data_IF_569228652669
#
_entry.id   IF_569228652669
#
_cell.length_a   1.000
_cell.length_b   1.000
_cell.length_c   1.000
_cell.angle_alpha   90.00
_cell.angle_beta   90.00
_cell.angle_gamma   90.00
#
_symmetry.space_group_name_H-M   'P 1'
#
loop_
_entity.id
_entity.type
_entity.pdbx_description
1 polymer ?
#
# COMPACT_ATOMS: atom_id res chain seq x y z
N UNK A 1 7.80 7.99 14.98
CA UNK A 1 7.41 9.03 14.20
C UNK A 1 5.95 8.32 13.64
N UNK A 2 4.88 8.50 13.52
CA UNK A 2 3.45 7.84 12.95
C UNK A 2 3.35 8.48 11.69
N UNK A 3 2.64 7.86 10.49
CA UNK A 3 2.92 7.69 9.46
C UNK A 3 2.27 9.60 9.04
N UNK A 4 0.82 9.26 9.69
CA UNK A 4 0.56 10.94 9.41
C UNK A 4 0.74 11.76 10.04
N UNK A 5 1.43 12.03 11.15
CA UNK A 5 2.50 13.12 11.41
C UNK A 5 3.95 13.08 10.31
N UNK A 6 4.34 12.29 9.33
CA UNK A 6 4.97 12.59 8.56
C UNK A 6 4.47 12.77 7.38
N UNK A 7 3.31 12.69 7.24
CA UNK A 7 2.24 13.26 6.01
C UNK A 7 2.49 14.94 6.20
N UNK A 8 1.29 15.03 7.49
CA UNK A 8 0.88 16.74 7.72
C UNK A 8 2.23 17.42 7.75
N UNK A 9 3.58 17.17 8.21
CA UNK A 9 4.30 17.61 7.94
C UNK A 9 5.38 17.66 6.74
N UNK A 10 5.13 16.61 5.49
CA UNK A 10 5.67 16.70 3.96
C UNK A 10 4.93 17.15 3.41
N UNK A 11 3.25 17.50 3.64
CA UNK A 11 2.02 17.22 2.45
C UNK A 11 1.21 18.15 2.87
N UNK A 12 1.57 19.54 4.40
CA UNK A 12 0.51 19.91 4.74
C UNK A 12 -0.73 20.12 4.12
N UNK A 13 -0.64 20.45 2.30
CA UNK A 13 -2.10 21.03 2.30
C UNK A 13 -2.55 19.97 1.08
N UNK A 14 -2.33 18.51 1.59
CA UNK A 14 -2.77 17.11 0.60
C UNK A 14 -3.82 16.36 1.49
N UNK A 15 -4.53 16.23 1.00
CA UNK A 15 -5.35 15.02 1.96
C UNK A 15 -4.75 13.79 1.29
N UNK A 16 -4.40 12.75 2.19
CA UNK A 16 -3.93 11.82 1.95
C UNK A 16 -4.41 10.89 2.21
N UNK A 17 -5.02 9.76 1.64
CA UNK A 17 -5.68 8.56 2.32
C UNK A 17 -4.73 7.30 2.73
N UNK A 18 -5.08 6.73 3.24
CA UNK A 18 -4.17 5.53 3.65
C UNK A 18 -5.23 4.75 4.02
N UNK A 19 -4.70 3.14 3.66
CA UNK A 19 -5.22 1.91 3.84
C UNK A 19 -4.90 1.31 4.94
N UNK A 20 -5.50 1.37 6.02
CA UNK A 20 -6.02 1.11 7.33
C UNK A 20 -5.59 -0.53 7.39
N UNK A 21 -4.39 -0.65 8.39
CA UNK A 21 -4.02 -1.99 9.09
C UNK A 21 -2.88 -1.77 8.31
N UNK A 22 -2.21 -1.27 7.09
CA UNK A 22 -1.13 -2.11 6.16
C UNK A 22 0.11 -1.12 6.43
N UNK A 23 0.31 0.03 7.41
CA UNK A 23 0.89 0.82 8.21
C UNK A 23 2.75 0.34 7.78
N UNK A 24 2.99 -1.30 8.26
CA UNK A 24 3.96 -1.75 7.95
C UNK A 24 4.08 -1.96 6.27
N UNK A 25 3.62 -1.61 5.39
CA UNK A 25 3.63 -1.93 4.18
C UNK A 25 3.85 -0.65 3.54
N UNK A 26 3.43 0.55 3.98
CA UNK A 26 3.63 1.80 3.81
C UNK A 26 5.31 2.27 2.88
N UNK A 27 5.34 2.59 2.01
CA UNK A 27 6.45 3.05 1.17
C UNK A 27 6.36 4.84 1.40
N UNK A 28 5.76 5.20 0.84
CA UNK A 28 5.85 6.70 0.47
C UNK A 28 4.95 7.37 -0.07
N UNK A 29 4.60 8.09 -0.50
CA UNK A 29 3.93 9.26 -1.23
C UNK A 29 4.47 9.02 -3.05
N UNK A 30 3.63 8.80 -3.57
CA UNK A 30 3.70 8.47 -5.49
C UNK A 30 3.20 9.52 -5.96
N UNK A 31 3.61 10.71 -6.92
CA UNK A 31 2.62 11.59 -7.30
C UNK A 31 3.13 11.43 -8.96
N UNK A 32 1.69 11.66 -9.84
CA UNK A 32 1.91 11.93 -11.53
C UNK A 32 2.60 13.51 -11.76
N UNK A 33 2.96 14.18 -12.81
CA UNK A 33 3.18 15.30 -13.46
C UNK A 33 1.89 16.04 -12.68
N UNK A 34 0.33 15.66 -13.24
CA UNK A 34 -0.92 16.76 -12.74
C UNK A 34 -2.17 15.86 -12.50
N UNK A 35 -1.73 15.38 -11.30
CA UNK A 35 -2.89 13.85 -10.23
C UNK A 35 -2.28 14.29 -9.11
N UNK A 36 -3.33 13.73 -8.44
CA UNK A 36 -2.79 13.70 -6.72
C UNK A 36 -2.16 13.36 -6.49
N UNK A 37 -1.29 13.52 -5.26
CA UNK A 37 0.14 12.79 -4.64
C UNK A 37 -0.90 11.49 -3.83
N UNK A 38 -0.60 10.18 -4.21
CA UNK A 38 -1.19 9.05 -3.04
C UNK A 38 -0.41 8.44 -2.13
N UNK A 39 -0.73 7.61 -1.47
CA UNK A 39 0.08 6.83 -0.25
C UNK A 39 0.73 5.44 -1.37
N UNK A 40 1.39 5.46 -1.17
CA UNK A 40 1.99 3.84 -1.87
C UNK A 40 2.63 2.75 -0.86
N UNK A 41 2.15 1.59 -1.29
CA UNK A 41 2.41 0.49 -0.20
C UNK A 41 2.86 -0.49 -1.09
N UNK A 42 3.93 -1.31 -0.75
CA UNK A 42 4.09 -3.03 -1.11
C UNK A 42 3.40 -3.74 -0.92
N UNK A 43 3.07 -4.06 -2.51
CA UNK A 43 2.11 -5.34 -2.65
C UNK A 43 2.45 -6.65 -1.47
N UNK A 44 3.56 -7.13 -1.91
CA UNK A 44 4.15 -8.33 -1.12
C UNK A 44 4.01 -8.17 0.44
N UNK A 45 4.17 -7.25 0.89
CA UNK A 45 4.19 -7.00 2.55
C UNK A 45 2.23 -6.91 2.84
N UNK A 46 1.80 -6.12 2.21
CA UNK A 46 0.11 -6.29 2.41
C UNK A 46 -0.20 -7.50 2.36
N UNK A 47 0.42 -8.44 1.63
CA UNK A 47 -0.09 -9.76 1.31
C UNK A 47 0.27 -10.68 2.43
N UNK A 48 1.82 -10.56 3.25
CA UNK A 48 2.09 -11.23 4.50
C UNK A 48 1.42 -10.58 5.48
N UNK A 49 1.13 -9.41 5.94
CA UNK A 49 -0.17 -8.81 7.07
C UNK A 49 -1.15 -9.67 6.58
N UNK A 50 -1.54 -9.52 5.74
CA UNK A 50 -3.13 -10.86 5.52
C UNK A 50 -3.15 -12.16 5.79
N UNK A 51 -1.53 -12.40 5.85
CA UNK A 51 -1.42 -13.78 6.04
C UNK A 51 -1.64 -14.04 7.51
N UNK A 52 -0.36 -12.77 7.97
CA UNK A 52 -0.29 -12.82 9.08
C UNK A 52 -1.65 -12.90 10.01
N UNK A 53 -2.61 -12.27 9.92
CA UNK A 53 -4.41 -12.45 10.05
C UNK A 53 -5.04 -13.66 10.20
N UNK A 54 -4.26 -14.48 10.05
CA UNK A 54 -4.50 -15.64 9.86
C UNK A 54 -5.52 -16.41 8.38
N UNK A 55 -5.11 -15.27 7.32
CA UNK A 55 -5.84 -15.98 5.92
C UNK A 55 -4.76 -16.70 5.04
N UNK A 56 -5.36 -17.81 4.51
CA UNK A 56 -4.60 -18.67 3.56
C UNK A 56 -3.94 -17.76 1.91
N UNK A 57 -3.04 -18.19 1.84
CA UNK A 57 -2.33 -17.84 0.73
C UNK A 57 -2.87 -16.87 -0.21
N UNK A 58 -3.67 -18.08 -0.80
CA UNK A 58 -4.74 -17.49 -2.51
C UNK A 58 -6.16 -16.42 -2.00
N UNK A 59 -6.54 -16.86 -0.60
CA UNK A 59 -7.76 -16.34 0.27
C UNK A 59 -6.82 -14.34 -0.01
N UNK A 60 -5.47 -14.62 1.17
CA UNK A 60 -4.80 -13.24 1.10
C UNK A 60 -4.94 -12.50 -0.49
N UNK A 61 -4.61 -12.93 -1.33
CA UNK A 61 -4.62 -12.42 -2.40
C UNK A 61 -5.69 -12.20 -3.33
N UNK A 62 -7.01 -13.01 -3.27
CA UNK A 62 -8.34 -12.14 -3.28
C UNK A 62 -8.69 -11.42 -2.92
N UNK A 63 -8.38 -11.48 -1.13
CA UNK A 63 -9.00 -10.61 -0.40
C UNK A 63 -8.45 -8.98 -0.63
N UNK A 64 -7.18 -9.14 -1.31
CA UNK A 64 -6.19 -7.58 -1.87
C UNK A 64 -6.41 -7.30 -3.07
N UNK A 65 -7.03 -8.21 -3.88
CA UNK A 65 -7.22 -7.57 -5.11
C UNK A 65 -8.90 -7.04 -4.81
N UNK A 66 -10.02 -7.50 -4.12
CA UNK A 66 -11.21 -7.50 -4.30
C UNK A 66 -11.56 -6.06 -3.00
N UNK A 67 -11.06 -6.19 -1.61
CA UNK A 67 -10.95 -5.65 -0.84
C UNK A 67 -9.92 -4.19 -0.29
N UNK A 68 -9.02 -4.42 -1.30
CA UNK A 68 -7.99 -3.39 -0.79
C UNK A 68 -7.44 -2.55 -2.09
N UNK A 69 -6.63 -3.18 -3.32
CA UNK A 69 -6.59 -2.85 -4.48
C UNK A 69 -8.01 -2.57 -4.93
N UNK A 70 -9.03 -2.98 -5.43
CA UNK A 70 -10.10 -2.91 -5.70
C UNK A 70 -11.29 -2.19 -5.09
N UNK A 71 -10.80 -1.68 -3.67
CA UNK A 71 -11.65 -0.72 -3.11
C UNK A 71 -11.65 0.85 -3.36
N UNK A 72 -11.71 0.91 -4.73
CA UNK A 72 -11.64 2.51 -5.13
C UNK A 72 -12.43 3.36 -4.51
N UNK A 73 -12.02 4.63 -4.28
CA UNK A 73 -13.06 5.84 -3.61
C UNK A 73 -12.37 7.29 -4.46
N UNK A 74 -11.65 6.92 -5.37
CA UNK A 74 -11.66 8.21 -6.34
C UNK A 74 -10.36 8.25 -6.25
N UNK A 75 -9.46 9.57 -6.69
CA UNK A 75 -8.18 9.27 -7.67
C UNK A 75 -7.10 9.51 -6.41
N UNK A 76 -7.40 9.87 -5.30
CA UNK A 76 -6.38 9.44 -4.44
C UNK A 76 -6.56 7.76 -3.52
N UNK A 77 -7.02 7.20 -3.88
CA UNK A 77 -7.30 5.59 -4.21
C UNK A 77 -5.68 5.15 -3.54
N UNK A 78 -4.89 4.42 -2.55
CA UNK A 78 -3.38 4.36 -2.79
C UNK A 78 -3.20 3.56 -4.00
N UNK A 79 -2.07 3.48 -3.94
CA UNK A 79 -1.14 2.79 -4.71
C UNK A 79 -0.49 1.52 -4.38
N UNK A 80 -0.56 0.38 -4.84
CA UNK A 80 0.12 -0.52 -4.80
C UNK A 80 1.48 -1.30 -5.38
N UNK A 81 2.71 -1.17 -5.13
CA UNK A 81 3.81 -1.69 -6.35
C UNK A 81 4.43 -3.07 -6.00
N UNK A 82 4.26 -3.83 -6.87
CA UNK A 82 4.95 -4.96 -6.92
C UNK A 82 6.58 -4.66 -7.02
N UNK A 83 7.40 -5.33 -5.90
CA UNK A 83 8.99 -4.97 -5.75
C UNK A 83 9.61 -6.23 -6.44
N UNK A 84 10.71 -5.99 -7.21
CA UNK A 84 11.60 -7.07 -7.66
C UNK A 84 12.01 -8.08 -6.43
N UNK A 85 12.00 -7.31 -5.42
CA UNK A 85 12.48 -8.39 -4.24
C UNK A 85 11.97 -9.97 -4.12
N UNK A 86 10.71 -9.74 -4.75
CA UNK A 86 10.01 -11.46 -4.99
C UNK A 86 11.20 -12.76 -5.48
N UNK A 87 11.66 -11.82 -6.90
CA UNK A 87 12.30 -12.32 -8.31
C UNK A 87 14.19 -13.02 -7.54
N UNK A 88 14.51 -12.26 -6.68
CA UNK A 88 15.37 -12.38 -5.42
C UNK A 88 16.01 -14.01 -5.11
N UNK A 89 14.27 -14.16 -4.68
CA UNK A 89 14.10 -15.74 -3.95
C UNK A 89 14.23 -16.70 -4.52
N UNK A 90 14.39 -16.84 -6.05
CA UNK A 90 14.07 -17.97 -7.14
C UNK A 90 15.55 -18.58 -7.49
N UNK A 91 16.92 -17.81 -6.81
CA UNK A 91 18.17 -17.99 -7.72
C UNK A 91 19.15 -18.88 -6.26
N UNK A 92 18.50 -19.44 -5.32
CA UNK A 92 19.02 -20.41 -4.60
C UNK A 92 18.71 -21.75 -5.13
#
# INVERSE_FOLDING_TARGET
MNIKNWILENYPDEKILLSDGFDRAFVGIGRIFSGPSVAVYDKSMVITILRESGMKPDEAYEYFDFNVAGAYVGEKTPMFVETKRSLRKEKK
#
